data_IF_199570566707
#
_entry.id   IF_199570566707
#
_cell.length_a   1.000
_cell.length_b   1.000
_cell.length_c   1.000
_cell.angle_alpha   90.00
_cell.angle_beta   90.00
_cell.angle_gamma   90.00
#
_symmetry.space_group_name_H-M   'P 1'
#
loop_
_entity.id
_entity.type
_entity.pdbx_description
1 polymer ?
#
# COMPACT_ATOMS: atom_id res chain seq x y z
N UNK A 1 -19.42 16.17 -16.47
CA UNK A 1 -18.27 16.69 -15.41
C UNK A 1 -16.76 16.83 -15.59
N UNK A 2 -16.25 17.39 -15.45
CA UNK A 2 -14.68 17.44 -15.15
C UNK A 2 -13.99 16.01 -14.19
N UNK A 3 -12.93 15.19 -14.40
CA UNK A 3 -12.65 14.59 -13.60
C UNK A 3 -11.18 14.48 -13.19
N UNK A 4 -10.84 14.48 -11.84
CA UNK A 4 -9.27 14.28 -11.71
C UNK A 4 -9.22 12.81 -11.51
N UNK A 5 -7.97 12.18 -11.90
CA UNK A 5 -7.26 11.20 -11.99
C UNK A 5 -5.86 11.05 -11.22
N UNK A 6 -5.75 11.31 -9.94
CA UNK A 6 -4.75 11.35 -8.69
C UNK A 6 -4.21 9.98 -9.29
N UNK A 7 -2.99 9.96 -9.42
CA UNK A 7 -1.88 8.51 -10.10
C UNK A 7 -1.67 8.63 -8.09
N UNK A 8 -1.01 7.45 -7.39
CA UNK A 8 -0.53 7.22 -5.97
C UNK A 8 0.33 5.71 -6.38
N UNK A 9 1.52 6.17 -5.24
CA UNK A 9 2.58 5.25 -5.66
C UNK A 9 4.12 6.21 -5.57
N UNK A 10 5.09 4.89 -5.06
CA UNK A 10 6.27 5.53 -5.09
C UNK A 10 7.37 5.83 -6.09
N UNK A 11 8.20 6.18 -6.40
CA UNK A 11 9.17 6.52 -7.48
C UNK A 11 9.72 5.89 -8.14
N UNK A 12 9.14 5.11 -9.12
CA UNK A 12 9.65 3.81 -10.22
C UNK A 12 8.64 3.08 -10.34
N UNK A 13 7.43 3.38 -9.72
CA UNK A 13 6.29 2.50 -10.05
C UNK A 13 5.86 2.07 -10.98
N UNK A 14 6.20 3.36 -11.52
CA UNK A 14 5.40 2.57 -13.19
C UNK A 14 4.28 4.37 -13.59
N UNK A 15 3.18 5.04 -12.48
CA UNK A 15 3.16 5.96 -12.34
C UNK A 15 3.31 6.77 -13.71
N UNK A 16 4.04 7.56 -14.01
CA UNK A 16 4.04 8.30 -15.57
C UNK A 16 4.11 7.78 -17.02
N UNK A 17 4.56 6.20 -16.57
CA UNK A 17 4.05 5.32 -18.00
C UNK A 17 2.68 5.31 -18.09
N UNK A 18 2.22 4.71 -16.67
CA UNK A 18 0.62 4.65 -16.40
C UNK A 18 -0.21 6.17 -17.00
N UNK A 19 0.12 7.50 -16.66
CA UNK A 19 -0.41 8.54 -16.61
C UNK A 19 -0.57 8.97 -18.67
N UNK A 20 0.46 8.16 -19.08
CA UNK A 20 0.00 8.67 -20.78
C UNK A 20 -0.71 7.63 -21.17
N UNK A 21 -0.81 6.40 -20.92
CA UNK A 21 -1.74 5.66 -21.33
C UNK A 21 -3.55 5.97 -20.55
N UNK A 22 -3.59 6.30 -18.99
CA UNK A 22 -4.79 7.12 -18.41
C UNK A 22 -5.61 8.43 -19.13
N UNK A 23 -4.13 9.62 -19.86
CA UNK A 23 -4.46 10.76 -20.50
C UNK A 23 -4.97 10.72 -21.85
N UNK A 24 -4.81 9.06 -22.27
CA UNK A 24 -5.65 9.16 -23.49
C UNK A 24 -6.62 8.67 -23.69
N UNK A 25 -6.74 7.88 -22.51
CA UNK A 25 -8.13 6.78 -22.23
C UNK A 25 -9.24 8.28 -21.97
N UNK A 26 -8.58 9.23 -20.54
CA UNK A 26 -9.87 10.28 -19.92
C UNK A 26 -10.21 11.61 -21.03
N UNK A 27 -9.34 11.25 -22.24
CA UNK A 27 -8.70 12.91 -22.87
C UNK A 27 -8.37 14.11 -21.71
N UNK A 28 -7.56 13.71 -21.31
CA UNK A 28 -6.88 14.45 -20.10
C UNK A 28 -5.65 14.90 -19.97
N UNK A 29 -5.61 16.33 -19.49
CA UNK A 29 -4.27 16.90 -19.42
C UNK A 29 -3.72 16.17 -18.50
N UNK A 30 -1.89 16.07 -18.70
CA UNK A 30 -1.04 15.41 -17.91
C UNK A 30 -0.70 16.57 -17.02
N UNK A 31 -0.93 16.73 -15.71
CA UNK A 31 -0.19 17.78 -14.52
C UNK A 31 0.85 16.98 -13.75
N UNK A 32 2.16 17.42 -14.17
CA UNK A 32 2.98 16.31 -13.15
C UNK A 32 4.10 16.80 -12.49
N UNK A 33 4.25 16.81 -11.20
CA UNK A 33 5.10 17.52 -10.08
C UNK A 33 6.34 17.77 -10.48
N UNK A 34 6.95 16.28 -11.00
CA UNK A 34 8.34 16.05 -11.14
C UNK A 34 8.26 17.10 -13.23
N UNK A 35 7.61 17.42 -13.70
CA UNK A 35 7.82 18.40 -15.10
C UNK A 35 7.58 19.92 -14.74
N UNK A 36 6.43 20.29 -14.01
CA UNK A 36 6.59 21.42 -13.00
C UNK A 36 8.02 22.11 -12.14
N UNK A 37 8.38 21.31 -11.52
CA UNK A 37 9.86 20.90 -10.74
C UNK A 37 11.09 21.46 -11.96
N UNK A 38 11.28 20.89 -13.00
CA UNK A 38 12.20 21.14 -13.87
C UNK A 38 11.54 22.20 -15.00
N UNK A 39 10.77 22.40 -14.67
CA UNK A 39 10.43 23.79 -15.62
C UNK A 39 10.38 25.25 -14.56
N UNK A 40 10.19 25.06 -13.52
CA UNK A 40 10.60 26.32 -12.27
C UNK A 40 12.06 26.32 -11.45
N UNK A 41 12.88 25.48 -11.73
CA UNK A 41 13.69 25.45 -11.10
C UNK A 41 15.27 24.22 -12.22
N UNK A 42 14.75 23.92 -13.09
CA UNK A 42 15.77 23.40 -14.04
C UNK A 42 16.50 22.34 -13.48
N UNK A 43 17.72 21.86 -13.23
CA UNK A 43 18.52 20.97 -12.62
C UNK A 43 18.71 21.20 -11.37
N UNK A 44 18.80 22.56 -10.92
CA UNK A 44 19.38 23.15 -9.44
C UNK A 44 18.44 22.61 -8.51
N UNK A 45 18.13 21.30 -8.26
CA UNK A 45 16.54 20.61 -7.53
C UNK A 45 16.95 20.47 -6.37
N UNK A 46 18.19 21.23 -5.33
CA UNK A 46 18.88 20.96 -3.95
C UNK A 46 17.78 22.29 -2.86
N UNK A 47 16.68 22.97 -3.87
CA UNK A 47 15.93 23.77 -2.78
C UNK A 47 14.53 23.23 -2.12
N UNK A 48 14.01 23.63 -0.82
CA UNK A 48 12.58 23.41 -0.37
C UNK A 48 11.99 23.62 -1.05
N UNK A 49 11.63 23.88 -2.20
CA UNK A 49 10.46 24.43 -2.98
C UNK A 49 8.85 23.40 -3.23
N UNK A 50 8.98 22.20 -2.34
CA UNK A 50 8.11 21.69 -2.31
C UNK A 50 6.51 22.75 -3.01
N UNK A 51 6.77 23.53 -2.03
CA UNK A 51 5.58 23.95 -1.89
C UNK A 51 4.86 24.70 -3.10
N UNK A 52 5.76 25.57 -3.61
CA UNK A 52 5.79 26.04 -5.15
C UNK A 52 5.28 25.14 -6.22
N UNK A 53 5.82 24.15 -6.31
CA UNK A 53 6.09 22.43 -7.17
C UNK A 53 4.16 22.56 -7.01
N UNK A 54 3.80 22.55 -6.23
CA UNK A 54 2.20 22.03 -5.76
C UNK A 54 1.19 22.78 -5.98
N UNK A 55 1.64 24.39 -5.81
CA UNK A 55 1.31 25.18 -5.54
C UNK A 55 0.70 25.76 -6.90
N UNK A 56 2.12 25.45 -8.03
CA UNK A 56 2.03 25.75 -9.54
C UNK A 56 1.00 24.50 -10.00
N UNK A 57 0.70 23.29 -9.89
CA UNK A 57 0.55 22.31 -10.28
C UNK A 57 -1.24 22.28 -9.92
N UNK A 58 -1.44 22.81 -8.50
CA UNK A 58 -3.18 23.08 -8.56
C UNK A 58 -3.86 24.37 -9.41
N UNK A 59 -2.71 25.29 -9.51
CA UNK A 59 -3.07 26.50 -9.99
C UNK A 59 -3.37 25.81 -11.91
N UNK A 60 -2.82 25.02 -12.41
CA UNK A 60 -2.96 24.18 -13.80
C UNK A 60 -3.77 23.29 -13.54
N UNK A 61 -4.19 22.71 -12.24
CA UNK A 61 -5.40 21.88 -12.70
C UNK A 61 -6.72 22.27 -12.57
N UNK A 62 -6.66 23.57 -12.13
CA UNK A 62 -7.83 24.76 -11.75
C UNK A 62 -8.14 25.23 -13.37
N UNK A 63 -7.51 25.39 -14.04
CA UNK A 63 -7.42 25.94 -15.30
C UNK A 63 -7.59 24.83 -16.13
N UNK A 64 -7.48 23.67 -16.09
CA UNK A 64 -7.81 22.71 -16.99
C UNK A 64 -9.26 22.49 -16.43
N UNK A 65 -9.56 22.42 -15.24
CA UNK A 65 -10.91 22.32 -14.78
C UNK A 65 -11.91 23.28 -15.11
N UNK A 66 -12.05 24.37 -15.01
CA UNK A 66 -12.06 25.74 -16.19
C UNK A 66 -12.39 25.26 -17.08
N UNK A 67 -11.41 24.57 -18.04
CA UNK A 67 -11.61 24.99 -19.09
C UNK A 67 -12.49 23.69 -19.43
N UNK A 68 -13.11 22.87 -18.64
CA UNK A 68 -13.76 21.66 -18.94
C UNK A 68 -13.06 20.09 -19.11
N UNK A 69 -11.60 20.19 -18.82
CA UNK A 69 -10.97 19.48 -19.05
C UNK A 69 -11.02 18.34 -18.30
N UNK A 70 -10.44 16.71 -18.26
CA UNK A 70 -9.58 15.82 -17.20
C UNK A 70 -8.37 15.95 -16.84
N UNK A 71 -7.93 15.96 -15.71
CA UNK A 71 -6.49 15.89 -15.50
C UNK A 71 -6.66 14.44 -14.72
N UNK A 72 -4.98 14.21 -15.42
CA UNK A 72 -4.21 13.35 -14.71
C UNK A 72 -3.05 13.88 -13.90
N UNK A 73 -2.95 13.67 -12.70
CA UNK A 73 -2.68 14.32 -11.46
C UNK A 73 -0.93 13.28 -10.85
N UNK A 74 0.11 13.22 -11.75
CA UNK A 74 0.93 12.87 -11.36
C UNK A 74 2.14 13.12 -10.64
N UNK A 75 1.95 12.69 -9.65
CA UNK A 75 2.53 12.89 -7.69
C UNK A 75 3.24 11.65 -7.28
N UNK A 76 3.94 11.51 -6.19
CA UNK A 76 3.55 10.32 -5.57
C UNK A 76 2.52 9.91 -4.70
N UNK A 77 2.29 11.45 -3.99
CA UNK A 77 0.45 11.53 -3.25
C UNK A 77 0.35 9.93 -1.94
N UNK A 78 1.73 9.85 -1.47
CA UNK A 78 1.73 8.54 -0.37
C UNK A 78 0.83 9.20 0.80
N UNK A 79 1.15 10.04 1.46
CA UNK A 79 -0.17 10.85 2.61
C UNK A 79 -0.84 10.86 2.86
N UNK A 80 -1.76 10.31 3.58
CA UNK A 80 -3.27 10.47 3.12
C UNK A 80 -3.96 11.64 3.63
N UNK A 81 -3.54 12.35 4.99
CA UNK A 81 -3.75 13.51 4.86
C UNK A 81 -3.55 14.49 3.88
N UNK A 82 -2.52 14.68 2.99
CA UNK A 82 -2.43 15.25 1.39
C UNK A 82 -3.33 15.19 0.87
N UNK A 83 -3.55 13.96 0.45
CA UNK A 83 -4.75 13.63 -0.59
C UNK A 83 -6.20 14.05 0.17
N UNK A 84 -6.03 13.94 1.29
CA UNK A 84 -7.67 14.53 2.12
C UNK A 84 -7.81 16.29 1.68
N UNK A 85 -6.64 17.24 1.80
CA UNK A 85 -6.46 18.12 1.79
C UNK A 85 -6.50 18.43 0.15
N UNK A 86 -6.24 17.87 -0.66
CA UNK A 86 -6.35 17.53 -2.07
C UNK A 86 -7.40 17.83 -2.41
N UNK A 87 -8.31 17.00 -2.19
CA UNK A 87 -9.83 16.51 -2.45
C UNK A 87 -10.99 17.53 -2.04
N UNK A 88 -10.72 17.58 -0.45
CA UNK A 88 -11.04 19.18 0.00
C UNK A 88 -11.41 20.42 -0.69
N UNK A 89 -10.01 20.95 -1.31
CA UNK A 89 -9.72 21.79 -2.03
C UNK A 89 -10.21 21.35 -3.35
N UNK A 90 -10.60 20.56 -4.19
CA UNK A 90 -11.00 20.09 -5.26
C UNK A 90 -12.62 19.63 -5.25
N UNK A 91 -13.38 19.80 -3.96
CA UNK A 91 -14.55 19.22 -3.15
C UNK A 91 -15.68 19.23 -4.49
N UNK A 92 -16.10 20.22 -5.18
CA UNK A 92 -17.13 20.12 -6.65
C UNK A 92 -16.32 19.66 -7.80
N UNK A 93 -15.34 18.64 -7.74
CA UNK A 93 -14.57 17.93 -8.47
C UNK A 93 -14.18 16.19 -8.10
N UNK A 94 -15.16 15.37 -9.28
CA UNK A 94 -15.04 13.70 -8.73
C UNK A 94 -13.16 13.87 -8.78
N UNK A 95 -13.35 13.06 -7.85
CA UNK A 95 -11.55 12.62 -8.19
C UNK A 95 -11.59 10.82 -8.10
N UNK A 96 -10.45 10.68 -8.50
CA UNK A 96 -10.58 9.06 -9.06
C UNK A 96 -8.78 8.73 -8.57
N UNK A 97 -8.76 7.66 -7.91
CA UNK A 97 -7.51 7.65 -7.47
C UNK A 97 -7.13 6.27 -8.23
N UNK A 98 -5.67 6.40 -8.66
CA UNK A 98 -5.08 4.95 -9.37
C UNK A 98 -3.40 4.54 -9.06
N UNK A 99 -3.83 3.90 -8.26
CA UNK A 99 -2.64 3.16 -7.13
C UNK A 99 -1.99 2.60 -8.16
N UNK A 100 -0.59 2.67 -8.49
CA UNK A 100 0.33 2.28 -8.70
C UNK A 100 1.48 1.21 -7.63
N UNK A 101 0.90 0.13 -8.16
CA UNK A 101 2.08 -0.69 -7.34
C UNK A 101 2.70 -1.72 -7.22
N UNK A 102 4.12 -1.89 -7.07
CA UNK A 102 4.95 -2.81 -8.21
C UNK A 102 6.08 -2.98 -6.85
N UNK A 103 6.96 -4.46 -6.83
CA UNK A 103 7.38 -4.49 -6.16
C UNK A 103 8.96 -3.82 -6.11
N UNK A 104 8.94 -3.20 -4.39
CA UNK A 104 9.85 -2.55 -4.30
C UNK A 104 11.41 -2.82 -4.73
N UNK A 105 11.68 -3.74 -5.06
CA UNK A 105 13.20 -4.07 -5.93
C UNK A 105 12.84 -3.49 -7.62
N UNK A 106 11.93 -3.83 -8.04
CA UNK A 106 11.75 -3.32 -9.36
C UNK A 106 11.35 -1.29 -9.28
N UNK A 107 10.79 -1.45 -8.70
CA UNK A 107 10.88 0.44 -8.11
C UNK A 107 12.15 0.70 -8.26
N UNK A 108 13.03 0.15 -7.20
CA UNK A 108 14.26 0.20 -7.25
C UNK A 108 15.73 0.19 -8.26
N UNK A 109 15.49 -0.65 -9.40
CA UNK A 109 16.37 -0.58 -10.53
C UNK A 109 15.42 0.50 -11.43
N UNK A 110 14.31 0.68 -11.43
CA UNK A 110 13.95 1.28 -12.42
C UNK A 110 14.47 3.24 -12.17
N UNK A 111 14.78 3.51 -10.64
CA UNK A 111 14.67 4.81 -10.28
C UNK A 111 16.14 4.89 -10.72
N UNK A 112 17.12 3.26 -10.05
CA UNK A 112 18.80 3.77 -10.47
C UNK A 112 18.91 3.89 -12.09
N UNK A 113 18.04 3.65 -12.64
CA UNK A 113 18.24 3.63 -14.55
C UNK A 113 17.73 5.01 -14.81
N UNK A 114 17.24 5.92 -13.73
CA UNK A 114 16.77 7.65 -14.28
C UNK A 114 18.17 8.20 -13.94
N UNK A 115 18.33 9.23 -15.31
CA UNK A 115 18.88 10.26 -15.02
C UNK A 115 19.59 11.30 -13.55
N UNK A 116 18.12 11.27 -12.94
CA UNK A 116 18.00 11.68 -11.78
C UNK A 116 18.01 10.91 -10.55
N UNK A 117 19.12 10.72 -10.04
CA UNK A 117 19.52 9.82 -8.85
C UNK A 117 18.35 9.99 -7.39
N UNK A 118 17.50 9.27 -7.38
CA UNK A 118 17.35 9.31 -5.59
C UNK A 118 18.08 8.08 -4.57
N UNK A 119 18.18 8.64 -3.82
CA UNK A 119 19.19 8.07 -2.53
C UNK A 119 18.33 6.86 -1.82
N UNK A 120 18.94 5.88 -1.95
CA UNK A 120 17.89 4.72 -1.56
C UNK A 120 17.20 4.59 -0.34
N UNK A 121 17.79 5.69 0.91
CA UNK A 121 17.23 5.57 2.06
C UNK A 121 16.19 7.07 2.12
N UNK A 122 15.73 7.52 1.08
CA UNK A 122 14.68 8.61 0.22
C UNK A 122 13.79 7.80 -0.20
N UNK A 123 14.33 6.54 -1.03
CA UNK A 123 13.03 5.83 -1.81
C UNK A 123 12.56 4.79 -0.61
N UNK A 124 13.06 4.28 0.29
CA UNK A 124 12.47 3.33 1.19
C UNK A 124 11.94 4.56 2.20
N UNK A 125 12.32 5.47 2.20
CA UNK A 125 11.15 6.25 3.14
C UNK A 125 10.03 6.28 2.06
N UNK A 126 9.56 6.95 0.90
CA UNK A 126 8.50 6.71 0.10
C UNK A 126 7.51 5.39 0.54
N UNK A 127 8.58 3.98 0.17
CA UNK A 127 7.67 2.30 1.00
C UNK A 127 7.36 3.03 2.17
N UNK A 128 7.99 2.68 2.85
CA UNK A 128 7.24 2.83 4.30
C UNK A 128 6.66 3.96 4.74
N UNK A 129 6.12 4.97 4.04
CA UNK A 129 5.12 6.12 4.51
C UNK A 129 4.33 6.13 3.43
N UNK A 130 3.50 5.15 2.52
CA UNK A 130 2.86 5.34 1.57
C UNK A 130 1.82 4.53 1.94
N UNK A 131 0.75 5.38 2.67
CA UNK A 131 -0.69 5.14 3.19
C UNK A 131 -1.57 4.60 2.06
N UNK A 132 -2.31 3.15 2.35
CA UNK A 132 -2.95 2.83 0.86
C UNK A 132 -3.99 4.15 1.09
N UNK A 133 -4.14 4.14 -0.47
CA UNK A 133 -5.99 4.74 -0.47
C UNK A 133 -7.37 4.22 0.28
N UNK A 134 -7.79 4.93 0.57
CA UNK A 134 -8.90 4.18 1.21
C UNK A 134 -10.31 4.85 0.55
N UNK A 135 -11.57 4.86 0.46
CA UNK A 135 -12.43 5.41 -0.46
C UNK A 135 -13.51 6.89 0.44
N UNK A 136 -13.77 6.22 1.49
CA UNK A 136 -13.68 7.28 2.33
C UNK A 136 -12.67 8.14 2.79
N UNK A 137 -11.45 8.51 1.95
CA UNK A 137 -11.03 10.13 1.91
C UNK A 137 -11.65 11.09 0.93
N UNK A 138 -12.78 10.39 0.19
CA UNK A 138 -13.56 11.24 -0.92
C UNK A 138 -13.16 10.59 -2.20
N UNK A 139 -12.49 10.14 -2.35
CA UNK A 139 -12.22 9.31 -3.84
C UNK A 139 -13.86 8.84 -4.60
N UNK A 140 -14.23 9.19 -5.56
CA UNK A 140 -14.96 8.54 -6.41
C UNK A 140 -15.02 6.98 -6.67
N UNK A 141 -13.44 6.65 -6.53
CA UNK A 141 -13.50 5.36 -7.53
C UNK A 141 -11.95 4.77 -7.05
N UNK A 142 -11.85 3.78 -6.93
CA UNK A 142 -9.97 3.51 -6.26
C UNK A 142 -9.99 2.47 -7.47
N UNK A 143 -8.63 2.37 -8.60
CA UNK A 143 -8.35 1.65 -9.34
C UNK A 143 -6.66 1.31 -9.17
N UNK A 144 -6.15 -0.38 -9.29
CA UNK A 144 -5.29 -1.21 -8.94
C UNK A 144 -4.37 -1.02 -10.13
N UNK A 145 -3.75 -0.22 -10.63
CA UNK A 145 -2.82 -0.34 -11.87
C UNK A 145 -1.38 -1.20 -11.65
N UNK A 146 -1.77 -2.05 -11.89
CA UNK A 146 -0.26 -3.09 -12.10
C UNK A 146 -0.37 -3.31 -13.30
N UNK A 147 1.40 -3.94 -13.62
CA UNK A 147 1.79 -4.10 -14.97
C UNK A 147 1.57 -5.79 -14.69
N UNK A 148 1.05 -6.86 -15.87
CA UNK A 148 1.80 -7.95 -15.45
C UNK A 148 3.00 -8.70 -14.92
N UNK A 149 3.24 -8.94 -13.68
CA UNK A 149 4.12 -10.05 -12.98
C UNK A 149 3.75 -11.77 -12.72
N UNK A 150 4.79 -12.29 -12.73
CA UNK A 150 5.12 -13.55 -12.29
C UNK A 150 5.09 -13.54 -11.00
N UNK A 151 4.38 -14.00 -10.01
CA UNK A 151 4.80 -13.96 -8.55
C UNK A 151 4.80 -15.07 -8.02
N UNK A 152 5.07 -16.27 -8.69
CA UNK A 152 5.22 -17.78 -8.75
C UNK A 152 4.61 -18.70 -7.42
N UNK A 153 3.14 -17.91 -6.99
CA UNK A 153 2.15 -18.64 -6.75
C UNK A 153 0.86 -19.08 -7.71
N UNK A 154 0.08 -19.73 -7.35
CA UNK A 154 -1.10 -19.87 -8.54
C UNK A 154 -2.08 -19.95 -7.43
N UNK A 155 -3.21 -18.87 -7.51
CA UNK A 155 -4.06 -18.77 -6.83
C UNK A 155 -5.09 -19.64 -6.35
N UNK A 156 -5.56 -21.01 -7.35
CA UNK A 156 -6.37 -21.97 -7.43
C UNK A 156 -5.91 -22.99 -6.08
N UNK A 157 -4.17 -23.15 -6.36
CA UNK A 157 -3.34 -23.79 -5.29
C UNK A 157 -3.45 -23.48 -3.73
N UNK A 158 -3.17 -22.08 -3.50
CA UNK A 158 -3.48 -21.37 -2.30
C UNK A 158 -4.63 -21.24 -2.18
N UNK A 159 -5.83 -21.46 -2.50
CA UNK A 159 -7.41 -21.77 -1.92
C UNK A 159 -7.04 -22.93 -1.68
N UNK A 160 -7.12 -23.50 -2.21
CA UNK A 160 -7.08 -24.98 -2.07
C UNK A 160 -6.33 -25.67 -1.17
N UNK A 161 -5.26 -25.09 -0.82
CA UNK A 161 -4.65 -24.93 0.37
C UNK A 161 -5.03 -24.58 1.95
N UNK A 162 -5.62 -23.49 2.20
CA UNK A 162 -6.22 -23.12 2.98
C UNK A 162 -7.37 -23.44 3.37
N UNK A 163 -8.36 -23.88 2.31
CA UNK A 163 -8.94 -24.57 2.78
C UNK A 163 -8.72 -25.94 3.70
N UNK A 164 -7.77 -26.40 2.81
CA UNK A 164 -7.48 -27.75 3.55
C UNK A 164 -6.44 -27.73 5.08
N UNK A 165 -6.51 -26.42 5.69
CA UNK A 165 -5.77 -26.20 6.84
C UNK A 165 -4.32 -27.03 6.76
N UNK A 166 -3.33 -26.40 6.36
CA UNK A 166 -2.30 -27.04 5.95
C UNK A 166 -1.65 -26.95 7.19
N UNK A 167 -0.29 -27.83 7.43
CA UNK A 167 0.11 -27.72 8.12
C UNK A 167 1.30 -26.20 7.94
N UNK A 168 2.24 -25.55 8.84
CA UNK A 168 2.81 -24.50 8.51
C UNK A 168 4.03 -24.82 7.19
N UNK A 169 4.55 -25.84 7.14
CA UNK A 169 5.76 -26.35 6.23
C UNK A 169 5.36 -26.82 4.54
N UNK A 170 3.91 -27.20 4.80
CA UNK A 170 2.89 -27.33 3.37
C UNK A 170 2.71 -25.99 2.92
N UNK A 171 1.64 -24.99 3.65
CA UNK A 171 1.73 -23.80 3.36
C UNK A 171 2.77 -23.10 3.05
N UNK A 172 4.46 -22.85 3.42
CA UNK A 172 4.94 -22.52 3.40
C UNK A 172 6.16 -22.68 2.01
N UNK A 173 5.72 -24.41 1.83
CA UNK A 173 6.66 -25.04 0.60
C UNK A 173 5.72 -24.47 -0.90
N UNK A 174 4.47 -23.63 -0.46
CA UNK A 174 4.06 -23.04 -1.72
C UNK A 174 4.31 -21.76 -1.58
N UNK A 175 4.08 -21.16 -0.78
CA UNK A 175 4.15 -19.40 -0.51
C UNK A 175 5.51 -19.24 -0.92
N UNK A 176 6.84 -19.92 -0.69
CA UNK A 176 8.42 -19.19 -0.65
C UNK A 176 8.73 -19.08 -2.49
N UNK A 177 7.43 -19.74 -3.08
CA UNK A 177 7.99 -19.38 -4.70
C UNK A 177 7.82 -18.13 -5.09
N UNK A 178 6.87 -17.31 -3.51
CA UNK A 178 7.10 -15.52 -3.92
C UNK A 178 7.98 -14.91 -3.08
N UNK A 179 9.07 -14.50 -4.15
CA UNK A 179 10.00 -13.81 -2.96
C UNK A 179 9.97 -13.16 -1.58
N UNK A 180 8.99 -12.10 -1.31
CA UNK A 180 8.13 -12.04 -0.56
C UNK A 180 8.26 -12.96 1.15
N UNK A 181 7.42 -14.30 1.20
CA UNK A 181 7.20 -15.27 2.02
C UNK A 181 8.15 -15.91 1.70
N UNK A 182 9.44 -16.18 1.15
CA UNK A 182 10.57 -16.49 1.15
C UNK A 182 11.50 -16.10 1.94
N UNK A 183 11.18 -14.67 2.00
CA UNK A 183 11.95 -13.52 3.27
C UNK A 183 11.50 -13.55 4.75
N UNK A 184 10.39 -14.89 4.94
CA UNK A 184 10.13 -14.32 6.14
C UNK A 184 10.11 -15.88 6.95
N UNK A 185 10.54 -16.79 6.11
CA UNK A 185 11.47 -18.16 6.41
C UNK A 185 12.17 -18.13 7.23
N UNK A 186 12.13 -18.61 8.50
CA UNK A 186 12.90 -18.44 9.39
C UNK A 186 13.63 -16.99 9.55
N UNK A 187 13.14 -16.16 9.55
CA UNK A 187 13.11 -14.45 9.68
C UNK A 187 13.04 -14.22 11.26
N UNK A 188 14.55 -14.22 12.01
CA UNK A 188 14.24 -14.02 13.37
C UNK A 188 14.11 -12.52 13.29
N UNK A 189 12.99 -11.95 14.27
CA UNK A 189 12.50 -10.60 14.86
C UNK A 189 13.46 -10.05 15.78
N UNK A 190 14.46 -10.76 16.33
CA UNK A 190 15.00 -10.08 17.28
C UNK A 190 14.74 -9.00 17.68
N UNK A 191 13.28 -9.48 18.93
CA UNK A 191 12.65 -8.23 19.43
C UNK A 191 11.90 -9.31 20.69
N UNK A 192 12.17 -8.61 22.20
CA UNK A 192 12.07 -9.10 22.67
C UNK A 192 10.30 -10.14 22.72
N UNK A 193 9.32 -8.83 22.28
CA UNK A 193 7.85 -9.21 22.36
C UNK A 193 7.68 -10.48 21.45
N UNK A 194 8.15 -10.83 21.14
CA UNK A 194 8.20 -12.16 20.11
C UNK A 194 9.26 -13.58 20.08
N UNK A 195 8.57 -14.48 20.50
CA UNK A 195 9.17 -15.79 20.77
C UNK A 195 9.43 -16.99 19.44
N UNK A 196 8.54 -15.96 18.36
CA UNK A 196 8.45 -17.57 17.33
C UNK A 196 9.13 -16.30 15.83
N UNK A 197 9.78 -17.62 15.10
CA UNK A 197 9.95 -16.93 13.67
C UNK A 197 9.11 -15.76 12.92
N UNK A 198 8.94 -15.22 12.04
CA UNK A 198 8.48 -14.75 11.22
C UNK A 198 7.01 -15.61 10.32
N UNK A 199 7.53 -16.76 9.75
CA UNK A 199 6.97 -17.67 9.17
C UNK A 199 6.36 -17.93 9.97
N UNK A 200 6.50 -18.77 11.50
CA UNK A 200 5.60 -19.34 12.61
C UNK A 200 4.07 -18.39 12.90
N UNK A 201 4.70 -16.84 13.18
CA UNK A 201 3.66 -16.01 13.87
C UNK A 201 2.69 -15.79 12.42
N UNK A 202 3.15 -15.58 11.43
CA UNK A 202 2.27 -15.68 10.64
C UNK A 202 1.59 -16.81 10.50
N UNK A 203 1.80 -18.10 10.22
CA UNK A 203 1.10 -19.36 10.66
C UNK A 203 0.00 -19.12 11.74
N UNK A 204 0.66 -18.97 12.91
CA UNK A 204 -0.16 -19.34 14.17
C UNK A 204 -1.14 -17.90 14.30
N UNK A 205 -1.28 -16.85 14.05
CA UNK A 205 -2.55 -15.99 13.24
C UNK A 205 -3.52 -16.80 12.26
N UNK A 206 -3.05 -17.30 11.17
CA UNK A 206 -3.96 -18.00 10.74
C UNK A 206 -4.67 -18.91 11.07
N UNK A 207 -3.97 -19.88 12.02
CA UNK A 207 -4.52 -20.53 12.45
C UNK A 207 -5.44 -20.34 13.69
N UNK A 208 -5.37 -19.48 14.21
CA UNK A 208 -6.49 -18.79 15.25
C UNK A 208 -7.47 -18.23 14.27
N UNK A 209 -7.27 -17.44 13.02
CA UNK A 209 -8.69 -17.33 12.17
C UNK A 209 -9.47 -18.43 11.78
N UNK A 210 -8.47 -19.38 11.64
CA UNK A 210 -9.12 -20.81 10.99
C UNK A 210 -9.95 -21.42 11.92
N UNK A 211 -9.95 -21.18 13.27
CA UNK A 211 -10.93 -22.27 14.32
C UNK A 211 -11.63 -21.09 14.48
N UNK A 212 -11.42 -19.76 15.08
CA UNK A 212 -12.60 -18.40 15.73
C UNK A 212 -12.93 -17.73 14.77
N UNK A 213 -12.72 -17.30 13.39
CA UNK A 213 -13.28 -16.34 12.53
C UNK A 213 -14.64 -17.37 12.08
N UNK A 214 -15.68 -16.37 11.91
CA UNK A 214 -17.22 -16.72 12.12
C UNK A 214 -17.86 -15.93 11.06
N UNK A 215 -17.05 -14.85 10.53
CA UNK A 215 -17.47 -13.75 9.92
C UNK A 215 -17.74 -14.59 8.31
N UNK A 216 -18.41 -13.79 7.29
CA UNK A 216 -18.23 -13.61 5.95
C UNK A 216 -16.85 -14.09 5.20
N UNK A 217 -15.58 -13.01 5.63
CA UNK A 217 -14.96 -12.65 5.04
C UNK A 217 -13.53 -14.13 4.91
N UNK A 218 -14.22 -14.67 5.62
CA UNK A 218 -13.03 -15.94 5.80
C UNK A 218 -11.48 -15.35 4.89
N UNK A 219 -11.62 -15.78 3.98
CA UNK A 219 -10.89 -16.09 2.99
C UNK A 219 -10.10 -14.57 2.85
N UNK A 220 -10.57 -13.37 3.07
CA UNK A 220 -9.93 -12.24 3.13
C UNK A 220 -9.24 -12.08 4.30
N UNK A 221 -9.77 -12.76 5.69
CA UNK A 221 -8.94 -12.80 7.16
C UNK A 221 -7.75 -13.29 6.89
N UNK A 222 -7.92 -14.53 6.04
CA UNK A 222 -6.90 -15.94 5.78
C UNK A 222 -5.40 -15.14 4.96
N UNK A 223 -6.06 -14.37 4.21
CA UNK A 223 -4.91 -13.32 3.02
C UNK A 223 -4.58 -12.41 4.14
N UNK A 224 -5.09 -11.80 4.63
CA UNK A 224 -4.75 -11.06 5.97
C UNK A 224 -3.29 -11.41 6.44
N UNK A 225 -4.03 -12.21 7.49
CA UNK A 225 -2.79 -13.24 8.75
C UNK A 225 -1.88 -13.32 7.50
N UNK A 226 -1.75 -14.02 6.53
CA UNK A 226 -0.46 -14.13 5.68
C UNK A 226 0.30 -12.58 5.41
N UNK A 227 -0.16 -11.89 5.06
CA UNK A 227 0.26 -10.21 4.71
C UNK A 227 0.67 -9.69 5.46
N UNK A 228 0.18 -9.65 6.82
CA UNK A 228 -0.03 -7.89 7.50
C UNK A 228 1.30 -7.99 8.02
N UNK A 229 2.39 -8.96 7.98
CA UNK A 229 3.17 -8.62 8.59
C UNK A 229 4.66 -8.88 7.43
N UNK A 230 4.51 -9.22 6.45
CA UNK A 230 5.28 -9.13 5.39
C UNK A 230 6.49 -8.26 5.13
N UNK A 231 6.19 -6.86 5.31
CA UNK A 231 6.86 -5.40 5.00
C UNK A 231 7.97 -5.83 6.51
N UNK A 232 7.93 -6.69 7.63
CA UNK A 232 8.78 -7.01 8.36
C UNK A 232 10.40 -6.66 8.11
N UNK A 233 10.54 -7.76 7.19
CA UNK A 233 12.08 -8.19 6.66
C UNK A 233 12.58 -6.73 6.03
N UNK A 234 11.70 -5.74 5.36
CA UNK A 234 12.02 -4.13 4.76
C UNK A 234 12.69 -3.73 5.89
N UNK A 235 11.81 -3.73 6.90
CA UNK A 235 11.77 -2.65 7.60
C UNK A 235 12.61 -2.83 8.34
N UNK A 236 13.22 -3.53 8.94
CA UNK A 236 14.25 -4.02 10.47
C UNK A 236 15.00 -3.18 10.54
N UNK A 237 15.03 -2.67 11.70
CA UNK A 237 15.75 -1.35 12.25
C UNK A 237 16.58 -1.36 13.37
N UNK A 238 17.44 -1.23 13.72
CA UNK A 238 18.70 -1.78 15.28
C UNK A 238 18.27 -0.20 15.72
N UNK A 239 17.35 -0.49 17.26
CA UNK A 239 17.33 0.67 17.86
C UNK A 239 18.37 0.80 19.17
N UNK A 240 19.67 1.77 19.21
CA UNK A 240 20.47 1.62 20.22
C UNK A 240 19.89 2.03 21.75
N UNK A 241 19.22 3.03 21.33
CA UNK A 241 18.03 2.99 22.68
C UNK A 241 17.31 2.38 23.11
N UNK A 242 17.19 1.32 22.70
CA UNK A 242 15.90 0.15 23.29
C UNK A 242 16.44 -0.59 23.00
N UNK A 243 17.71 -1.22 22.48
CA UNK A 243 18.20 -2.72 22.61
C UNK A 243 17.93 -3.74 21.70
N UNK A 244 17.02 -3.43 20.84
CA UNK A 244 16.00 -4.26 20.12
C UNK A 244 15.79 -3.74 18.59
N UNK A 245 15.47 -4.57 17.99
CA UNK A 245 14.90 -4.28 16.15
C UNK A 245 13.89 -3.22 16.23
N UNK A 246 13.27 -2.48 15.56
CA UNK A 246 11.87 -2.22 15.14
C UNK A 246 11.98 -2.45 13.47
N UNK A 247 10.84 -2.01 13.68
CA UNK A 247 9.86 -1.97 12.26
C UNK A 247 8.71 -1.58 11.80
N UNK A 248 9.00 0.28 11.90
CA UNK A 248 8.09 1.23 11.72
C UNK A 248 7.49 1.44 10.20
N UNK A 249 6.50 1.27 9.54
CA UNK A 249 6.27 1.30 8.58
C UNK A 249 5.92 -0.18 8.03
N UNK A 250 5.85 -0.90 8.21
CA UNK A 250 5.72 -2.15 7.37
C UNK A 250 4.31 -2.34 7.38
N UNK A 251 3.53 -2.01 8.26
CA UNK A 251 1.93 -2.25 7.69
C UNK A 251 1.84 -1.66 5.93
N UNK A 252 2.35 -0.44 6.33
CA UNK A 252 2.26 0.02 4.76
C UNK A 252 3.06 -0.51 3.59
N UNK A 253 4.42 -1.15 3.71
CA UNK A 253 4.98 -1.86 3.30
C UNK A 253 4.15 -3.30 2.51
N UNK A 254 3.71 -3.95 4.02
CA UNK A 254 2.98 -4.89 4.04
C UNK A 254 1.53 -5.08 2.63
N UNK A 255 0.96 -3.96 3.37
CA UNK A 255 -0.05 -3.51 2.10
C UNK A 255 -0.02 -3.23 0.46
N UNK A 256 1.17 -2.76 0.20
CA UNK A 256 1.65 -2.55 -0.83
C UNK A 256 1.90 -3.91 -1.75
N UNK A 257 2.86 -4.72 -1.00
CA UNK A 257 2.80 -6.20 -1.40
C UNK A 257 1.65 -7.27 -1.45
N UNK A 258 1.05 -6.96 -0.15
CA UNK A 258 -0.68 -7.69 -0.74
C UNK A 258 -1.66 -7.15 -1.90
N UNK A 259 -1.32 -6.14 -2.08
CA UNK A 259 -2.19 -5.56 -3.22
C UNK A 259 -1.60 -6.41 -5.09
N UNK A 260 -0.23 -6.19 -4.71
CA UNK A 260 0.18 -6.52 -5.90
C UNK A 260 0.27 -7.54 -6.51
N UNK A 261 0.72 -8.99 -5.05
CA UNK A 261 0.87 -9.91 -5.43
C UNK A 261 -1.04 -10.23 -5.32
N UNK A 262 -2.20 -9.88 -4.77
CA UNK A 262 -3.32 -10.44 -5.24
C UNK A 262 -4.08 -10.24 -6.85
N UNK A 263 -3.02 -8.93 -6.88
CA UNK A 263 -3.60 -8.43 -8.05
C UNK A 263 -2.90 -9.30 -9.06
N UNK A 264 -2.15 -9.75 -9.22
CA UNK A 264 -1.63 -10.97 -9.95
C UNK A 264 -2.23 -11.97 -9.83
N UNK A 265 -2.42 -12.62 -8.73
CA UNK A 265 -2.98 -13.56 -8.69
C UNK A 265 -4.75 -13.68 -8.93
N UNK A 266 -5.38 -12.50 -9.38
CA UNK A 266 -6.55 -12.40 -10.65
C UNK A 266 -7.70 -11.86 -9.79
N UNK A 267 -7.53 -11.52 -8.24
CA UNK A 267 -8.64 -11.44 -7.19
C UNK A 267 -9.29 -10.13 -8.31
N UNK A 268 -10.40 -9.89 -7.42
CA UNK A 268 -11.40 -8.58 -7.94
C UNK A 268 -10.51 -7.43 -7.14
N UNK A 269 -10.89 -6.23 -7.73
CA UNK A 269 -10.48 -4.84 -6.85
C UNK A 269 -10.87 -4.41 -5.16
N UNK A 270 -12.02 -5.07 -5.41
CA UNK A 270 -12.96 -4.98 -4.34
C UNK A 270 -12.38 -6.07 -3.07
N UNK A 271 -12.04 -7.22 -3.50
CA UNK A 271 -11.93 -8.39 -2.63
C UNK A 271 -10.14 -7.66 -2.56
N UNK A 272 -9.19 -7.37 -2.81
CA UNK A 272 -8.19 -6.75 -2.70
C UNK A 272 -7.78 -5.44 -1.72
N UNK A 273 -8.68 -4.86 -1.82
CA UNK A 273 -9.26 -3.46 -1.39
C UNK A 273 -9.44 -4.32 0.16
N UNK A 274 -10.46 -4.73 0.38
CA UNK A 274 -10.43 -5.41 1.86
C UNK A 274 -9.67 -6.02 2.25
N UNK A 275 -8.51 -6.98 1.62
CA UNK A 275 -7.47 -7.56 2.58
C UNK A 275 -6.52 -5.96 2.73
N UNK A 276 -6.27 -5.43 2.11
CA UNK A 276 -5.32 -4.32 2.04
C UNK A 276 -5.48 -3.61 3.03
N UNK A 277 -7.02 -3.47 3.35
CA UNK A 277 -7.62 -2.28 4.58
C UNK A 277 -7.07 -2.74 5.81
N UNK A 278 -7.82 -4.62 5.79
CA UNK A 278 -7.19 -5.20 7.02
C UNK A 278 -6.01 -5.06 7.73
N UNK A 279 -4.58 -5.43 6.08
CA UNK A 279 -3.47 -5.15 6.55
C UNK A 279 -2.98 -3.39 6.48
N UNK A 280 -2.78 -2.37 6.27
CA UNK A 280 -2.49 -1.20 6.10
C UNK A 280 -3.17 -0.78 7.35
N UNK A 281 -4.43 -1.25 8.10
CA UNK A 281 -4.94 -0.88 9.61
C UNK A 281 -4.56 -1.49 10.77
N UNK A 282 -3.63 -3.01 10.77
CA UNK A 282 -3.48 -3.77 12.02
C UNK A 282 -2.64 -3.21 13.19
N UNK A 283 -1.88 -2.36 12.39
CA UNK A 283 -1.41 -1.49 13.76
C UNK A 283 -1.64 -0.33 14.19
N UNK A 284 -2.96 0.02 13.82
CA UNK A 284 -3.80 1.56 13.98
C UNK A 284 -5.03 0.98 15.17
N UNK A 285 -5.34 -0.12 14.63
CA UNK A 285 -6.40 -0.66 15.48
C UNK A 285 -5.92 -1.43 17.09
N UNK A 286 -4.47 -2.42 16.89
CA UNK A 286 -4.00 -2.72 18.14
C UNK A 286 -2.93 -1.47 19.21
N UNK A 287 -2.55 -0.59 18.35
CA UNK A 287 -2.03 0.67 19.32
C UNK A 287 -2.79 1.95 19.06
N UNK A 288 -3.54 2.54 18.69
CA UNK A 288 -4.38 3.61 18.19
C UNK A 288 -5.18 3.96 19.32
N UNK A 289 -5.40 3.06 20.32
CA UNK A 289 -6.78 3.33 21.26
C UNK A 289 -8.11 3.78 20.32
N UNK A 290 -8.46 4.28 21.51
CA UNK A 290 -9.74 4.96 21.04
C UNK A 290 -10.08 6.02 19.85
N UNK A 291 -9.04 6.44 19.34
CA UNK A 291 -8.19 7.69 18.80
C UNK A 291 -8.44 7.14 17.10
N UNK A 292 -7.65 5.50 17.00
CA UNK A 292 -7.43 4.73 16.03
C UNK A 292 -8.42 4.11 15.87
N UNK A 293 -9.46 3.44 16.62
CA UNK A 293 -10.84 2.67 16.45
C UNK A 293 -11.51 3.93 15.71
N UNK A 294 -11.68 5.43 16.36
CA UNK A 294 -12.89 6.25 15.91
C UNK A 294 -12.09 6.29 14.03
N UNK A 295 -10.88 6.28 13.68
CA UNK A 295 -10.11 6.90 12.35
C UNK A 295 -10.86 5.34 11.61
N UNK A 296 -10.21 4.29 11.73
CA UNK A 296 -10.91 3.44 11.44
C UNK A 296 -12.36 2.93 10.79
N UNK A 297 -13.08 3.36 12.23
CA UNK A 297 -14.94 3.77 11.58
C UNK A 297 -15.07 4.99 10.67
N UNK A 298 -14.64 5.78 10.87
CA UNK A 298 -15.16 6.84 10.02
C UNK A 298 -13.88 6.59 8.57
N UNK A 299 -12.88 5.72 7.92
CA UNK A 299 -12.73 5.44 6.77
C UNK A 299 -12.80 4.40 6.04
N UNK A 300 -13.39 2.88 6.83
CA UNK A 300 -13.46 1.65 6.87
C UNK A 300 -14.65 0.97 6.95
N UNK A 301 -15.33 1.99 8.07
CA UNK A 301 -17.03 1.99 8.25
C UNK A 301 -16.99 0.59 9.29
N UNK A 302 -18.14 0.27 9.71
CA UNK A 302 -18.52 -0.50 11.07
C UNK A 302 -18.12 -2.06 10.74
N UNK A 303 -18.15 -2.71 9.65
CA UNK A 303 -18.00 -3.95 9.29
C UNK A 303 -16.23 -4.14 9.58
N UNK A 304 -15.26 -3.11 8.26
CA UNK A 304 -14.20 -3.70 8.90
C UNK A 304 -13.73 -3.41 9.97
N UNK A 305 -14.16 -2.37 10.87
CA UNK A 305 -14.01 -2.05 12.36
C UNK A 305 -13.83 -3.40 13.34
N UNK A 306 -14.73 -4.05 13.30
CA UNK A 306 -15.06 -5.30 13.86
C UNK A 306 -13.94 -6.08 13.39
N UNK A 307 -13.98 -6.86 12.40
CA UNK A 307 -13.15 -7.32 11.72
C UNK A 307 -11.00 -7.09 12.17
N UNK A 308 -11.13 -6.03 12.39
CA UNK A 308 -10.07 -5.17 12.46
C UNK A 308 -9.36 -5.47 14.32
N UNK A 309 -10.89 -5.52 15.02
CA UNK A 309 -10.95 -5.98 16.37
C UNK A 309 -10.32 -7.28 16.31
N UNK A 310 -11.44 -8.15 15.76
CA UNK A 310 -10.75 -9.71 15.59
C UNK A 310 -8.94 -9.81 15.14
N UNK A 311 -9.07 -9.43 13.87
CA UNK A 311 -7.45 -9.62 13.48
C UNK A 311 -6.87 -9.21 14.78
N UNK A 312 -6.78 -8.02 15.23
CA UNK A 312 -5.75 -7.41 16.52
C UNK A 312 -5.82 -8.92 17.66
N UNK A 313 -7.01 -9.27 17.98
CA UNK A 313 -6.96 -10.45 18.91
C UNK A 313 -6.21 -11.41 18.39
N UNK A 314 -6.32 -11.82 17.19
CA UNK A 314 -5.32 -13.06 16.38
C UNK A 314 -4.50 -12.39 16.62
N UNK A 315 -3.87 -11.67 16.08
CA UNK A 315 -2.28 -11.00 15.71
C UNK A 315 -1.44 -11.47 17.48
N UNK A 316 -2.46 -10.48 18.64
CA UNK A 316 -1.94 -10.70 19.75
C UNK A 316 -1.92 -12.32 20.37
N UNK A 317 -2.57 -12.99 20.21
CA UNK A 317 -2.41 -14.06 20.52
C UNK A 317 -1.62 -15.34 19.72
N UNK A 318 -1.02 -14.65 18.87
CA UNK A 318 -0.03 -15.27 18.39
C UNK A 318 1.14 -15.39 18.32
N UNK A 319 1.94 -14.22 18.96
CA UNK A 319 2.97 -13.71 19.86
C UNK A 319 3.50 -14.62 20.53
#
# INVERSE_FOLDING_TARGET
>A
MTTIHMLVGIPGSGKSHYAKACCKQERAILVATDAIRERLFGSDARQKHTYRVFDAAFAEIEQAIQAGRNVVFDATNIARDRRIQFINRFKNTSVECHICVVPYEIARARVAARKRKIEDRVLEKYHKNLEFPVLAEGFERLHIASAPFEVGIVRETLEELLRGKPSHDELFACLQACPTFQSMLGFDQENPYHSKTLSQHTYAVLEYVNECYEGQHLLEMQLAALFHDAGKPFCKVWKPNRGYYSYFGHEHVSAAVACHVLKQLGYSDDFILHVVNMVSFHMEILHGGDAGASRIYHLLGEELLAELYFFAEADTFAK
#
